data_IF_179167456817
#
_entry.id   IF_179167456817
#
_cell.length_a   1.000
_cell.length_b   1.000
_cell.length_c   1.000
_cell.angle_alpha   90.00
_cell.angle_beta   90.00
_cell.angle_gamma   90.00
#
_symmetry.space_group_name_H-M   'P 1'
#
loop_
_entity.id
_entity.type
_entity.pdbx_description
1 polymer ?
#
# COMPACT_ATOMS: atom_id res chain seq x y z
N UNK A 1 23.80 2.47 7.10
CA UNK A 1 23.78 1.18 5.90
C UNK A 1 22.83 0.94 6.98
N UNK A 2 21.40 1.46 6.70
CA UNK A 2 20.31 0.70 7.49
C UNK A 2 20.06 -0.52 7.12
N UNK A 3 20.11 -1.50 8.13
CA UNK A 3 19.79 -3.10 7.92
C UNK A 3 18.13 -3.16 7.98
N UNK A 4 17.18 -3.38 6.59
CA UNK A 4 16.47 -3.32 6.72
C UNK A 4 15.93 -4.79 7.47
N UNK A 5 14.87 -4.87 8.07
CA UNK A 5 14.60 -6.17 8.52
C UNK A 5 14.28 -7.00 7.24
N UNK A 6 14.43 -8.87 6.94
CA UNK A 6 13.88 -9.50 6.38
C UNK A 6 12.48 -9.48 6.20
N UNK A 7 11.68 -9.02 5.10
CA UNK A 7 10.55 -9.42 5.31
C UNK A 7 10.22 -10.84 4.98
N UNK A 8 9.31 -11.59 5.80
CA UNK A 8 9.08 -12.87 6.18
C UNK A 8 8.01 -12.79 6.44
N UNK A 9 7.40 -13.65 5.57
CA UNK A 9 6.06 -13.83 5.80
C UNK A 9 5.33 -15.16 6.89
N UNK A 10 3.89 -14.68 7.45
CA UNK A 10 3.35 -15.99 8.03
C UNK A 10 3.45 -17.15 7.39
N UNK A 11 3.26 -18.03 8.21
CA UNK A 11 2.99 -19.55 6.99
C UNK A 11 1.95 -19.36 5.89
N UNK A 12 0.85 -19.18 6.33
CA UNK A 12 -0.70 -18.57 5.55
C UNK A 12 0.11 -17.44 4.16
N UNK A 13 1.07 -16.84 4.46
CA UNK A 13 1.60 -16.08 3.24
C UNK A 13 0.99 -15.14 3.64
N UNK A 14 0.88 -14.46 4.23
CA UNK A 14 0.60 -12.80 5.11
C UNK A 14 2.14 -12.02 5.75
N UNK A 15 2.03 -11.38 4.95
CA UNK A 15 3.64 -10.39 5.45
C UNK A 15 3.32 -9.16 6.61
N UNK A 16 1.40 -9.05 7.13
CA UNK A 16 0.89 -7.94 7.82
C UNK A 16 1.80 -7.28 9.23
N UNK A 17 2.13 -8.69 9.93
CA UNK A 17 3.26 -8.27 11.07
C UNK A 17 4.61 -7.81 10.73
N UNK A 18 4.95 -8.36 9.76
CA UNK A 18 6.38 -7.83 9.49
C UNK A 18 6.51 -6.50 9.05
N UNK A 19 5.20 -5.96 8.15
CA UNK A 19 4.93 -4.91 7.45
C UNK A 19 4.94 -4.13 8.75
N UNK A 20 4.04 -4.09 9.72
CA UNK A 20 4.15 -3.48 10.75
C UNK A 20 5.20 -3.18 11.71
N UNK A 21 5.66 -3.98 11.77
CA UNK A 21 6.81 -4.13 12.80
C UNK A 21 7.89 -3.40 11.88
N UNK A 22 7.97 -3.34 10.31
CA UNK A 22 9.15 -2.39 9.90
C UNK A 22 8.47 -1.09 9.33
N UNK A 23 7.54 -0.64 10.07
CA UNK A 23 6.69 0.25 9.48
C UNK A 23 7.58 1.67 9.65
N UNK A 24 7.72 2.89 8.82
CA UNK A 24 8.42 3.74 9.16
C UNK A 24 8.36 4.56 8.18
N UNK A 25 8.46 6.40 7.65
CA UNK A 25 8.17 7.67 7.03
C UNK A 25 6.77 7.73 7.00
N UNK A 26 6.27 7.69 5.67
CA UNK A 26 5.09 7.57 5.74
C UNK A 26 3.69 6.92 6.67
N UNK A 27 3.98 5.39 6.30
CA UNK A 27 3.54 4.56 7.08
C UNK A 27 3.25 4.88 8.13
N UNK A 28 4.48 5.02 8.95
CA UNK A 28 4.47 5.79 10.65
C UNK A 28 4.07 6.63 10.89
N UNK A 29 4.04 7.37 9.97
CA UNK A 29 3.70 9.28 10.09
C UNK A 29 2.29 9.05 10.04
N UNK A 30 1.35 8.43 9.21
CA UNK A 30 0.07 8.16 9.04
C UNK A 30 -0.89 7.48 9.92
N UNK A 31 0.00 6.49 10.95
CA UNK A 31 -0.61 5.52 11.65
C UNK A 31 -1.38 4.41 11.15
N UNK A 32 -0.27 4.07 9.47
CA UNK A 32 -1.35 3.13 8.79
C UNK A 32 -0.32 1.83 9.88
N UNK A 33 -1.66 0.68 10.12
CA UNK A 33 -1.52 -0.69 10.43
C UNK A 33 -2.33 -1.76 9.08
N UNK A 34 -1.26 -2.28 9.30
CA UNK A 34 -1.67 -3.65 7.90
C UNK A 34 -2.64 -4.90 9.17
N UNK A 35 -3.65 -4.70 8.51
CA UNK A 35 -4.50 -6.19 8.84
C UNK A 35 -3.66 -7.79 8.03
N UNK A 36 -3.40 -7.48 6.58
CA UNK A 36 -3.85 -8.44 5.70
C UNK A 36 -2.50 -7.80 4.74
N UNK A 37 -1.62 -8.74 4.44
CA UNK A 37 -1.05 -8.34 3.49
C UNK A 37 -0.36 -9.57 2.27
N UNK A 38 -1.13 -9.91 1.72
CA UNK A 38 -0.91 -10.97 0.57
C UNK A 38 -0.73 -10.43 -1.19
N UNK A 39 -0.01 -10.84 -1.88
CA UNK A 39 0.05 -10.53 -3.70
C UNK A 39 -1.28 -10.98 -3.99
N UNK A 40 -2.67 -11.50 -3.38
CA UNK A 40 -4.11 -11.47 -3.62
C UNK A 40 -5.04 -10.19 -3.10
N UNK A 41 -4.78 -10.03 -1.75
CA UNK A 41 -5.08 -8.62 -1.24
C UNK A 41 -4.32 -8.49 0.23
N UNK A 42 -4.66 -6.84 0.03
CA UNK A 42 -4.20 -5.98 1.19
C UNK A 42 -5.35 -5.26 2.44
N UNK A 43 -5.24 -5.21 3.44
CA UNK A 43 -6.02 -4.70 3.84
C UNK A 43 -5.33 -4.35 5.31
N UNK A 44 -5.44 -2.80 5.06
CA UNK A 44 -4.76 -1.64 6.49
C UNK A 44 -6.16 -0.86 7.37
N UNK A 45 -5.85 -0.75 7.86
CA UNK A 45 -6.93 0.09 9.00
C UNK A 45 -5.93 1.98 9.21
N UNK A 46 -6.66 2.79 9.98
CA UNK A 46 -5.86 4.02 10.15
C UNK A 46 -6.63 4.57 11.07
N UNK A 47 -6.69 5.49 12.47
CA UNK A 47 -7.44 5.73 12.90
C UNK A 47 -7.18 7.53 12.52
N UNK A 48 -8.65 8.08 12.40
CA UNK A 48 -8.59 9.46 12.23
C UNK A 48 -7.74 10.19 13.05
N UNK A 49 -6.83 10.57 13.09
CA UNK A 49 -6.26 12.19 13.79
C UNK A 49 -6.54 13.09 13.66
N UNK A 50 -5.98 14.61 14.40
CA UNK A 50 -5.80 15.71 13.71
C UNK A 50 -5.56 16.36 12.55
N UNK A 51 -4.37 15.93 12.68
CA UNK A 51 -2.98 16.02 11.50
C UNK A 51 -3.98 14.77 9.99
N UNK A 52 -4.73 14.33 10.23
CA UNK A 52 -5.52 13.28 8.74
C UNK A 52 -6.51 14.66 8.20
N UNK A 53 -7.25 15.65 8.89
CA UNK A 53 -7.92 16.51 8.58
C UNK A 53 -7.46 17.78 7.90
N UNK A 54 -8.32 17.78 7.09
CA UNK A 54 -7.78 19.20 6.43
C UNK A 54 -9.17 20.73 6.53
N UNK A 55 -9.01 22.05 6.57
CA UNK A 55 -9.59 23.44 7.21
C UNK A 55 -10.82 23.14 7.64
N UNK A 56 -11.89 22.27 6.79
CA UNK A 56 -13.16 21.90 7.19
C UNK A 56 -13.32 20.44 8.06
N UNK A 57 -12.17 20.02 9.12
CA UNK A 57 -12.77 19.40 9.97
C UNK A 57 -12.90 18.09 9.14
N UNK A 58 -12.90 17.67 8.17
CA UNK A 58 -12.79 16.20 7.59
C UNK A 58 -11.82 15.80 6.88
N UNK A 59 -11.45 14.66 6.91
CA UNK A 59 -10.57 13.72 6.48
C UNK A 59 -10.16 14.41 5.13
N UNK A 60 -7.89 14.63 4.63
CA UNK A 60 -7.75 15.86 3.72
C UNK A 60 -7.88 14.43 2.33
N UNK A 61 -8.24 14.55 1.33
CA UNK A 61 -8.58 13.61 -0.25
C UNK A 61 -6.84 13.01 -0.08
N UNK A 62 -5.95 13.73 0.37
CA UNK A 62 -4.60 13.48 0.21
C UNK A 62 -4.31 11.98 1.26
N UNK A 63 -5.25 11.62 2.44
CA UNK A 63 -5.06 10.77 2.87
C UNK A 63 -5.62 9.30 2.68
N UNK A 64 -6.90 9.88 1.50
CA UNK A 64 -7.52 8.89 1.34
C UNK A 64 -6.49 8.28 -0.04
N UNK A 65 -5.97 9.28 -1.02
CA UNK A 65 -5.25 8.79 -1.75
C UNK A 65 -3.96 8.13 -1.42
N UNK A 66 -3.16 8.42 -0.52
CA UNK A 66 -1.98 8.39 0.33
C UNK A 66 -2.28 6.75 0.64
N UNK A 67 -3.38 5.99 1.36
CA UNK A 67 -3.73 4.93 1.82
C UNK A 67 -4.04 4.25 0.84
N UNK A 68 -4.72 4.67 -0.11
CA UNK A 68 -4.89 3.58 -1.29
C UNK A 68 -4.03 3.03 -2.19
N UNK A 69 -2.68 4.21 -2.39
CA UNK A 69 -1.64 3.88 -2.91
C UNK A 69 -0.71 3.02 -1.90
N UNK A 70 -0.91 2.56 -0.87
CA UNK A 70 0.03 1.99 0.32
C UNK A 70 -0.50 0.99 -0.15
N UNK A 71 -1.77 0.38 0.02
CA UNK A 71 -2.46 -0.89 -0.04
C UNK A 71 -2.12 -1.07 -1.13
N UNK A 72 -2.49 -0.64 -2.16
CA UNK A 72 -2.05 -0.82 -3.68
C UNK A 72 -0.34 -1.42 -4.09
N UNK A 73 0.43 -0.61 -3.43
CA UNK A 73 1.87 -0.56 -3.66
C UNK A 73 2.10 -1.91 -3.14
N UNK A 74 1.86 -2.42 -1.53
CA UNK A 74 2.33 -3.60 -1.47
C UNK A 74 1.80 -4.50 -1.56
N UNK A 75 0.76 -4.90 -2.29
CA UNK A 75 -0.08 -5.80 -2.82
C UNK A 75 0.61 -5.95 -4.24
N UNK A 76 0.90 -4.96 -4.98
CA UNK A 76 1.52 -4.67 -6.31
C UNK A 76 3.30 -5.11 -5.95
N UNK A 77 3.80 -4.87 -5.21
CA UNK A 77 5.10 -5.59 -4.49
C UNK A 77 5.15 -6.87 -4.29
N UNK A 78 4.40 -7.81 -3.66
CA UNK A 78 4.28 -8.92 -3.08
C UNK A 78 4.31 -9.50 -4.08
N UNK A 79 3.35 -9.31 -4.75
CA UNK A 79 2.71 -9.61 -6.64
C UNK A 79 4.17 -10.02 -7.34
N UNK A 80 4.75 -9.15 -7.44
CA UNK A 80 6.38 -8.68 -7.74
C UNK A 80 7.16 -10.13 -7.72
N UNK A 81 7.21 -10.19 -6.89
CA UNK A 81 8.65 -10.95 -5.79
C UNK A 81 8.42 -12.46 -6.20
N UNK A 82 7.11 -12.95 -6.45
CA UNK A 82 7.62 -14.40 -7.51
C UNK A 82 7.98 -14.02 -8.97
N UNK A 83 8.34 -12.71 -9.26
CA UNK A 83 9.30 -13.37 -10.71
C UNK A 83 10.03 -11.95 -10.26
N UNK A 84 10.87 -11.79 -9.04
CA UNK A 84 12.14 -11.35 -8.67
C UNK A 84 12.02 -9.56 -8.98
N UNK A 85 10.63 -8.95 -9.29
CA UNK A 85 10.67 -7.71 -9.59
C UNK A 85 10.07 -6.91 -8.61
N UNK A 86 10.57 -5.86 -8.89
CA UNK A 86 10.26 -4.44 -8.01
C UNK A 86 8.89 -3.29 -8.84
N UNK A 87 8.67 -2.87 -7.97
CA UNK A 87 7.24 -1.85 -8.59
C UNK A 87 7.57 -0.74 -8.48
N UNK A 88 7.08 0.08 -9.05
CA UNK A 88 6.91 1.70 -9.08
C UNK A 88 5.52 1.67 -9.47
N UNK A 89 4.88 3.04 -8.74
CA UNK A 89 3.70 3.85 -8.82
C UNK A 89 3.96 4.45 -10.64
N UNK A 90 2.58 4.33 -11.10
CA UNK A 90 3.15 5.44 -12.54
C UNK A 90 1.68 6.32 -12.33
N UNK A 91 0.65 6.31 -11.66
CA UNK A 91 -0.66 6.87 -11.78
C UNK A 91 -1.77 6.25 -10.54
N UNK A 92 -1.66 6.86 -9.67
CA UNK A 92 -3.16 6.71 -8.75
C UNK A 92 -4.14 8.02 -9.09
N UNK A 93 -5.54 7.21 -9.42
CA UNK A 93 -6.57 7.73 -9.81
C UNK A 93 -7.58 7.13 -8.28
N UNK A 94 -7.68 8.72 -7.62
CA UNK A 94 -9.04 8.28 -6.84
C UNK A 94 -10.48 9.11 -6.63
N UNK A 95 -10.94 8.51 -6.34
CA UNK A 95 -12.49 9.52 -6.02
C UNK A 95 -12.74 9.40 -4.99
N UNK A 96 -12.88 10.56 -4.48
CA UNK A 96 -13.58 11.27 -3.36
C UNK A 96 -15.37 10.78 -2.98
N UNK A 97 -15.53 9.93 -2.35
CA UNK A 97 -17.53 9.31 -2.47
C UNK A 97 -17.71 10.34 -1.47
N UNK A 98 -17.16 10.10 0.24
CA UNK A 98 -18.27 10.58 1.18
C UNK A 98 -16.96 11.49 1.76
N UNK A 99 -17.46 12.24 2.85
CA UNK A 99 -17.00 13.05 3.64
C UNK A 99 -16.80 12.24 5.23
N UNK A 100 -15.81 11.67 5.88
CA UNK A 100 -15.61 11.36 7.26
C UNK A 100 -15.01 12.44 8.08
N UNK A 101 -15.13 12.53 9.33
CA UNK A 101 -14.18 13.40 10.65
C UNK A 101 -13.87 12.61 11.30
N UNK A 102 -14.15 11.60 11.91
CA UNK A 102 -13.56 10.93 12.85
C UNK A 102 -13.68 9.02 12.46
N UNK A 103 -13.24 8.51 13.74
CA UNK A 103 -13.32 7.02 13.66
C UNK A 103 -12.21 6.56 13.00
N UNK A 104 -12.09 5.14 12.19
CA UNK A 104 -11.52 4.55 11.83
C UNK A 104 -11.84 4.24 9.92
N UNK A 105 -10.42 4.27 9.75
CA UNK A 105 -10.76 3.83 7.93
C UNK A 105 -9.95 2.76 8.06
N UNK A 106 -10.76 1.58 6.85
CA UNK A 106 -10.33 0.64 6.63
C UNK A 106 -10.00 0.67 5.07
N UNK A 107 -8.85 0.29 4.37
CA UNK A 107 -8.72 0.29 3.26
C UNK A 107 -8.44 -1.08 2.82
N UNK A 108 -9.06 -1.75 1.78
CA UNK A 108 -8.60 -2.92 0.87
C UNK A 108 -8.66 -2.88 -0.59
N UNK A 109 -7.78 -3.24 -0.91
CA UNK A 109 -7.11 -3.62 -2.79
C UNK A 109 -6.66 -4.89 -2.62
N UNK A 110 -7.07 -4.78 -4.06
CA UNK A 110 -7.19 -6.45 -4.93
C UNK A 110 -6.79 -6.00 -6.40
N UNK A 111 -6.04 -6.82 -6.73
CA UNK A 111 -5.55 -6.58 -8.16
C UNK A 111 -6.85 -6.85 -9.26
N UNK A 112 -6.33 -5.93 -10.48
CA UNK A 112 -7.42 -5.90 -11.79
C UNK A 112 -6.72 -6.93 -12.53
N UNK A 113 -5.38 -6.67 -12.76
CA UNK A 113 -4.46 -7.07 -13.80
C UNK A 113 -3.35 -6.85 -12.98
N UNK A 114 -2.45 -8.25 -13.13
CA UNK A 114 -1.02 -8.77 -12.92
C UNK A 114 0.06 -8.72 -14.24
N UNK A 115 0.18 -8.04 -14.64
CA UNK A 115 1.12 -8.28 -15.88
C UNK A 115 2.45 -8.37 -15.76
N UNK A 116 3.03 -9.00 -16.66
CA UNK A 116 4.43 -8.97 -16.72
C UNK A 116 5.34 -7.41 -16.20
N UNK A 117 4.71 -6.36 -17.06
CA UNK A 117 5.51 -5.05 -17.05
C UNK A 117 4.81 -4.08 -16.13
N UNK A 118 3.45 -4.48 -16.24
CA UNK A 118 2.35 -3.56 -15.38
C UNK A 118 1.27 -4.14 -14.95
N UNK A 119 1.03 -3.74 -13.63
CA UNK A 119 0.16 -4.20 -12.99
C UNK A 119 -0.94 -3.39 -12.52
N UNK A 120 -2.33 -3.70 -12.15
CA UNK A 120 -3.20 -2.68 -12.31
C UNK A 120 -3.67 -3.11 -10.77
N UNK A 121 -4.64 -1.94 -9.47
CA UNK A 121 -4.82 -2.91 -9.07
C UNK A 121 -6.24 -1.36 -8.52
N UNK A 122 -7.55 -2.40 -8.03
CA UNK A 122 -8.02 -1.38 -7.60
C UNK A 122 -8.35 -1.36 -5.55
N UNK A 123 -8.82 0.14 -5.01
CA UNK A 123 -8.68 -0.23 -3.37
C UNK A 123 -10.15 0.89 -3.17
N UNK A 124 -10.76 0.52 -2.08
CA UNK A 124 -11.45 0.85 -1.69
C UNK A 124 -11.39 1.08 0.00
N UNK A 125 -11.55 2.92 0.29
CA UNK A 125 -11.82 2.84 1.67
C UNK A 125 -12.78 2.92 2.19
N UNK A 126 -13.16 2.31 3.09
CA UNK A 126 -14.62 2.64 4.15
C UNK A 126 -14.23 3.14 5.28
N UNK A 127 -15.32 3.71 6.02
CA UNK A 127 -15.36 4.06 7.46
C UNK A 127 -15.83 3.10 8.17
N UNK A 128 -16.12 3.46 9.36
CA UNK A 128 -16.34 2.58 10.91
C UNK A 128 -17.71 1.65 10.59
N UNK A 129 -18.52 2.43 9.85
CA UNK A 129 -20.07 2.03 9.48
C UNK A 129 -19.87 0.83 8.22
N UNK A 130 -18.83 0.60 7.39
CA UNK A 130 -18.97 -0.24 6.00
C UNK A 130 -19.07 1.13 5.01
N UNK A 131 -19.18 2.78 5.22
CA UNK A 131 -19.48 3.32 4.16
C UNK A 131 -18.44 3.83 2.98
N UNK A 132 -18.77 3.30 1.46
CA UNK A 132 -17.86 3.82 1.08
C UNK A 132 -17.16 5.28 1.23
N UNK A 133 -15.81 5.46 1.58
CA UNK A 133 -15.57 7.18 1.44
C UNK A 133 -14.81 7.62 0.41
N UNK A 134 -13.76 6.88 -0.24
CA UNK A 134 -13.07 6.46 -1.25
C UNK A 134 -12.63 5.17 -2.13
N UNK A 135 -12.82 5.64 -3.29
CA UNK A 135 -12.59 4.14 -4.35
C UNK A 135 -11.30 4.93 -5.07
N UNK A 136 -10.23 3.85 -5.49
CA UNK A 136 -9.04 4.68 -6.41
C UNK A 136 -8.83 2.88 -7.44
N UNK A 137 -7.87 3.52 -8.30
CA UNK A 137 -7.01 2.60 -9.06
C UNK A 137 -5.43 3.19 -9.24
N UNK A 138 -4.83 2.15 -8.67
CA UNK A 138 -3.35 2.64 -8.69
C UNK A 138 -2.66 1.45 -10.19
N UNK A 139 -1.94 2.21 -10.84
CA UNK A 139 -1.27 1.41 -11.83
C UNK A 139 0.44 1.95 -11.86
N UNK A 140 1.20 0.18 -11.78
CA UNK A 140 2.19 0.19 -11.42
C UNK A 140 3.32 -0.50 -12.43
N UNK A 141 4.62 -0.11 -12.92
CA UNK A 141 5.21 -0.72 -13.42
C UNK A 141 6.22 -1.44 -12.56
N UNK A 142 6.91 -2.82 -13.64
CA UNK A 142 7.55 -3.58 -12.89
C UNK A 142 9.14 -2.89 -13.54
N UNK A 143 9.89 -3.73 -12.54
CA UNK A 143 11.58 -3.36 -12.56
C UNK A 143 12.35 -4.56 -12.71
N UNK A 144 12.82 -4.72 -13.39
CA UNK A 144 13.77 -5.96 -12.89
C UNK A 144 14.74 -5.26 -12.51
N UNK A 145 15.82 -6.69 -11.85
CA UNK A 145 17.07 -6.34 -11.30
C UNK A 145 18.04 -5.39 -12.14
N UNK A 146 18.41 -4.66 -11.83
CA UNK A 146 19.75 -3.77 -12.53
C UNK A 146 18.92 -2.45 -13.49
N UNK A 147 17.52 -2.48 -13.51
CA UNK A 147 17.22 -1.41 -13.82
C UNK A 147 17.43 0.00 -13.27
N UNK A 148 17.48 0.90 -13.48
CA UNK A 148 17.64 2.52 -12.79
C UNK A 148 16.15 2.74 -12.33
N UNK A 149 16.49 3.26 -11.14
CA UNK A 149 15.03 4.33 -10.52
C UNK A 149 16.02 5.80 -9.94
N UNK A 150 15.86 6.67 -10.17
CA UNK A 150 16.31 7.47 -9.72
C UNK A 150 17.77 7.82 -9.27
N UNK A 151 18.14 7.25 -10.77
CA UNK A 151 19.96 7.35 -10.91
C UNK A 151 20.17 6.60 -10.02
N UNK A 152 19.65 5.05 -9.42
CA UNK A 152 20.14 4.39 -8.51
C UNK A 152 19.69 3.17 -9.23
N UNK A 153 20.84 2.04 -8.97
CA UNK A 153 20.30 0.24 -9.50
C UNK A 153 19.38 -0.11 -8.31
N UNK A 154 18.19 -0.94 -9.18
CA UNK A 154 17.13 -1.24 -8.46
C UNK A 154 17.75 -3.38 -7.69
N UNK A 155 17.84 -2.61 -7.06
CA UNK A 155 18.35 -3.96 -5.96
C UNK A 155 16.92 -4.93 -5.32
N UNK A 156 16.52 -6.54 -6.60
CA UNK A 156 15.26 -7.11 -6.09
C UNK A 156 15.90 -8.34 -5.08
N UNK A 157 15.45 -8.26 -3.59
CA UNK A 157 16.28 -9.00 -2.68
C UNK A 157 14.91 -10.22 -2.66
N UNK A 158 15.38 -11.07 -3.53
CA UNK A 158 14.15 -12.53 -3.39
C UNK A 158 13.94 -13.10 -1.74
N UNK A 159 12.63 -13.87 -1.21
CA UNK A 159 12.31 -14.24 0.23
C UNK A 159 13.86 -14.90 0.77
N UNK A 160 14.52 -15.35 0.14
CA UNK A 160 15.52 -16.62 0.71
C UNK A 160 17.20 -16.02 0.77
N UNK A 161 17.19 -14.57 0.39
CA UNK A 161 18.50 -13.84 0.91
C UNK A 161 19.04 -13.05 1.89
N UNK A 162 19.03 -14.04 2.91
CA UNK A 162 19.71 -13.52 4.27
C UNK A 162 20.92 -13.33 4.40
#
# INVERSE_FOLDING_TARGET
MTNRPSLSAAPDGNFAVALNASASGWNQAMGIHFVRATADEVIAELEIAAHHRQPYGIVHGGVHSGLIETVASVGAALAALARRQSVVGLENHTSFLNAVREGKLSATARPLMRGRRTQVWEATVTDADGRSVASGRVRFLALEAGDSLAGETVKVKGPSES
#
